data_IF_632374753580
#
_entry.id   IF_632374753580
#
_cell.length_a   1.000
_cell.length_b   1.000
_cell.length_c   1.000
_cell.angle_alpha   90.00
_cell.angle_beta   90.00
_cell.angle_gamma   90.00
#
_symmetry.space_group_name_H-M   'P 1'
#
loop_
_entity.id
_entity.type
_entity.pdbx_description
1 polymer ?
#
# COMPACT_ATOMS: atom_id res chain seq x y z
N UNK A 1 9.59 -0.88 -31.59
CA UNK A 1 10.58 -0.63 -30.03
C UNK A 1 9.42 -0.17 -29.29
N UNK A 2 9.21 -0.45 -28.37
CA UNK A 2 7.93 0.28 -27.40
C UNK A 2 8.42 1.56 -26.95
N UNK A 3 8.15 2.31 -27.09
CA UNK A 3 8.27 3.52 -26.45
C UNK A 3 8.91 3.65 -24.92
N UNK A 4 8.27 2.82 -23.61
CA UNK A 4 8.78 2.62 -22.31
C UNK A 4 9.92 1.66 -22.57
N UNK A 5 10.57 0.89 -23.35
CA UNK A 5 11.65 0.18 -23.93
C UNK A 5 12.38 1.04 -24.46
N UNK A 6 12.31 2.18 -25.64
CA UNK A 6 13.24 3.16 -25.49
C UNK A 6 13.83 4.13 -24.74
N UNK A 7 12.73 4.39 -23.74
CA UNK A 7 13.52 4.88 -22.33
C UNK A 7 14.25 4.22 -22.02
N UNK A 8 14.10 3.01 -21.29
CA UNK A 8 15.11 2.34 -20.58
C UNK A 8 16.36 2.30 -21.26
N UNK A 9 16.08 1.80 -22.52
CA UNK A 9 17.54 1.92 -23.42
C UNK A 9 18.27 3.27 -23.24
N UNK A 10 17.64 4.38 -23.19
CA UNK A 10 18.51 5.74 -23.23
C UNK A 10 18.57 5.69 -21.47
N UNK A 11 18.36 5.24 -20.34
CA UNK A 11 18.76 5.41 -19.56
C UNK A 11 20.03 4.39 -19.11
N UNK A 12 19.89 3.35 -19.79
CA UNK A 12 21.23 2.25 -19.69
C UNK A 12 22.44 3.28 -20.69
N UNK A 13 21.92 3.50 -21.43
CA UNK A 13 23.46 4.39 -22.19
C UNK A 13 23.91 5.39 -21.42
N UNK A 14 23.11 6.28 -20.83
CA UNK A 14 23.44 7.36 -19.97
C UNK A 14 24.33 6.72 -18.84
N UNK A 15 23.78 5.70 -18.35
CA UNK A 15 24.85 5.20 -17.07
C UNK A 15 26.02 4.15 -17.49
N UNK A 16 26.32 3.79 -18.92
CA UNK A 16 27.54 3.39 -19.71
C UNK A 16 28.75 4.19 -20.07
N UNK A 17 27.59 5.89 -20.13
CA UNK A 17 28.50 6.90 -20.53
C UNK A 17 29.07 6.88 -18.94
N UNK A 18 28.11 7.77 -18.06
CA UNK A 18 28.46 7.92 -17.09
C UNK A 18 29.86 7.05 -16.28
N UNK A 19 30.04 5.55 -16.28
CA UNK A 19 30.74 4.17 -16.37
C UNK A 19 32.38 4.42 -16.65
N UNK A 20 32.05 4.76 -18.02
CA UNK A 20 33.21 5.36 -19.06
C UNK A 20 33.57 6.77 -18.90
N UNK A 21 33.57 7.11 -17.71
CA UNK A 21 33.66 8.77 -17.44
C UNK A 21 33.76 9.02 -16.07
N UNK A 22 34.99 8.49 -15.36
CA UNK A 22 34.18 8.12 -13.42
C UNK A 22 34.14 9.67 -12.95
N UNK A 23 35.37 10.62 -13.56
CA UNK A 23 35.29 12.25 -13.08
C UNK A 23 33.87 12.71 -13.32
N UNK A 24 32.90 12.31 -14.33
CA UNK A 24 31.79 13.10 -14.41
C UNK A 24 30.56 11.75 -13.91
N UNK A 25 31.47 10.72 -12.92
CA UNK A 25 30.30 10.03 -12.11
C UNK A 25 29.90 10.26 -10.90
N UNK A 26 29.14 11.41 -10.74
CA UNK A 26 28.91 12.11 -9.08
C UNK A 26 27.30 11.74 -9.16
N UNK A 27 26.73 12.38 -8.05
CA UNK A 27 25.67 12.37 -7.52
C UNK A 27 24.82 13.40 -8.43
N UNK A 28 25.20 14.61 -8.60
CA UNK A 28 24.62 15.29 -9.15
C UNK A 28 23.98 15.04 -11.09
N UNK A 29 25.43 14.36 -11.46
CA UNK A 29 25.13 14.02 -12.72
C UNK A 29 24.20 12.68 -13.09
N UNK A 30 24.08 11.76 -11.96
CA UNK A 30 23.08 10.62 -11.44
C UNK A 30 21.97 10.99 -11.12
N UNK A 31 21.67 12.04 -10.73
CA UNK A 31 20.39 12.86 -10.74
C UNK A 31 19.81 13.19 -12.25
N UNK A 32 20.42 14.08 -12.56
CA UNK A 32 19.77 14.59 -13.66
C UNK A 32 19.72 13.99 -14.93
N UNK A 33 20.24 12.92 -15.11
CA UNK A 33 20.85 11.82 -16.48
C UNK A 33 19.72 10.44 -15.94
N UNK A 34 19.92 10.17 -14.76
CA UNK A 34 19.18 9.18 -14.17
C UNK A 34 17.98 9.20 -13.33
N UNK A 35 17.77 9.50 -11.95
CA UNK A 35 16.87 9.54 -11.09
C UNK A 35 15.80 10.50 -11.60
N UNK A 36 16.10 12.14 -11.98
CA UNK A 36 14.92 12.88 -12.30
C UNK A 36 14.37 12.20 -13.56
N UNK A 37 14.98 12.20 -14.31
CA UNK A 37 14.13 11.34 -15.80
C UNK A 37 12.77 10.85 -15.20
N UNK A 38 13.80 9.19 -14.25
CA UNK A 38 13.00 8.39 -13.61
C UNK A 38 11.82 8.69 -13.24
N UNK A 39 12.13 9.71 -12.16
CA UNK A 39 10.84 10.70 -11.77
C UNK A 39 9.83 11.06 -12.38
N UNK A 40 10.24 11.84 -13.44
CA UNK A 40 9.56 12.82 -14.14
C UNK A 40 8.75 11.85 -15.42
N UNK A 41 9.62 11.48 -15.87
CA UNK A 41 8.99 10.74 -17.03
C UNK A 41 7.71 9.91 -17.13
N UNK A 42 6.79 10.23 -18.24
CA UNK A 42 5.35 9.23 -18.16
C UNK A 42 6.01 7.75 -18.12
N UNK A 43 7.42 7.14 -18.82
CA UNK A 43 8.00 6.08 -18.66
C UNK A 43 8.40 5.43 -17.51
N UNK A 44 8.36 6.60 -16.38
CA UNK A 44 9.53 6.12 -15.08
C UNK A 44 8.10 6.59 -14.41
N UNK A 45 8.01 7.71 -13.21
CA UNK A 45 6.72 7.87 -12.07
C UNK A 45 6.12 8.84 -12.41
N UNK A 46 6.55 9.51 -14.02
CA UNK A 46 5.28 10.40 -14.43
C UNK A 46 4.89 11.58 -13.53
N UNK A 47 5.55 12.15 -12.41
CA UNK A 47 5.70 13.12 -11.42
C UNK A 47 5.83 14.47 -12.31
N UNK A 48 5.16 15.62 -12.04
CA UNK A 48 5.18 16.63 -12.57
C UNK A 48 6.36 16.89 -12.13
N UNK A 49 7.48 18.25 -12.49
CA UNK A 49 8.21 18.95 -11.88
C UNK A 49 7.78 19.64 -10.71
N UNK A 50 6.61 20.35 -11.03
CA UNK A 50 6.11 21.29 -10.21
C UNK A 50 5.67 20.79 -8.22
N UNK A 51 5.43 19.50 -8.59
CA UNK A 51 5.04 18.32 -7.43
C UNK A 51 6.32 18.08 -6.84
N UNK A 52 7.86 18.41 -7.19
CA UNK A 52 8.71 18.25 -6.79
C UNK A 52 9.69 18.88 -6.18
N UNK A 53 9.85 19.28 -4.98
CA UNK A 53 10.59 19.94 -4.29
C UNK A 53 12.12 19.53 -3.87
N UNK A 54 12.71 20.33 -4.33
CA UNK A 54 14.34 19.48 -4.05
C UNK A 54 14.55 20.49 -3.18
N UNK A 55 15.24 19.75 -1.91
CA UNK A 55 16.22 20.00 -1.21
C UNK A 55 15.33 20.72 0.03
N UNK A 56 14.22 20.48 -0.21
CA UNK A 56 13.41 20.76 0.96
C UNK A 56 13.73 20.98 2.06
N UNK A 57 13.86 22.19 2.97
CA UNK A 57 14.13 22.33 4.68
C UNK A 57 13.44 22.05 5.31
N UNK A 58 13.71 21.30 6.94
CA UNK A 58 12.99 21.30 7.78
C UNK A 58 13.64 21.15 9.05
N UNK A 59 13.13 21.54 10.10
CA UNK A 59 13.61 21.69 11.46
C UNK A 59 13.44 20.68 12.03
N UNK A 60 14.12 20.01 12.70
CA UNK A 60 13.99 19.36 13.98
C UNK A 60 13.13 19.75 14.95
N UNK A 61 12.17 19.11 15.31
CA UNK A 61 10.98 19.61 16.21
C UNK A 61 12.02 19.42 17.79
N UNK A 62 11.71 21.04 18.13
CA UNK A 62 11.97 20.98 19.72
C UNK A 62 12.00 19.76 20.67
N UNK A 63 11.06 19.12 20.36
CA UNK A 63 10.45 17.98 21.37
C UNK A 63 11.33 16.95 21.00
N UNK A 64 11.94 16.81 20.26
CA UNK A 64 12.67 15.66 19.66
C UNK A 64 13.72 15.78 19.41
N UNK A 65 14.75 17.02 19.40
CA UNK A 65 15.85 17.88 18.83
C UNK A 65 17.13 17.06 19.60
N UNK A 66 16.55 16.78 21.44
CA UNK A 66 17.68 15.71 21.90
C UNK A 66 17.75 14.23 22.19
N UNK A 67 16.50 13.99 21.20
CA UNK A 67 16.56 12.14 21.45
C UNK A 67 18.15 11.38 20.74
N UNK A 68 17.89 10.22 21.50
CA UNK A 68 19.03 9.85 20.76
C UNK A 68 19.61 10.09 19.55
N UNK A 69 18.81 10.13 18.40
CA UNK A 69 18.69 10.15 17.02
C UNK A 69 19.47 11.43 16.58
N UNK A 70 18.50 12.53 16.86
CA UNK A 70 19.10 14.41 16.73
C UNK A 70 19.93 14.71 17.61
N UNK A 71 20.50 14.52 19.06
CA UNK A 71 20.90 14.65 19.64
C UNK A 71 22.16 15.67 19.23
N UNK A 72 22.87 14.80 18.29
CA UNK A 72 24.59 15.21 17.86
C UNK A 72 24.58 15.82 16.79
N UNK A 73 22.99 16.55 16.27
CA UNK A 73 23.23 16.99 14.66
C UNK A 73 23.05 18.28 15.17
N UNK A 74 24.13 19.42 14.11
CA UNK A 74 23.82 20.94 14.31
C UNK A 74 24.29 20.63 12.48
N UNK A 75 23.51 22.13 11.78
CA UNK A 75 22.08 22.48 12.15
C UNK A 75 21.31 21.23 12.72
N UNK A 76 20.52 21.62 13.82
CA UNK A 76 19.04 20.70 13.91
C UNK A 76 17.79 20.56 12.51
N UNK A 77 18.49 20.56 11.24
CA UNK A 77 17.87 20.60 9.69
C UNK A 77 18.21 19.84 9.42
N UNK A 78 17.24 19.47 8.58
CA UNK A 78 17.14 17.92 7.67
C UNK A 78 16.30 18.92 6.22
N UNK A 79 17.27 17.71 5.10
CA UNK A 79 17.88 18.22 3.53
C UNK A 79 17.47 17.31 3.03
N UNK A 80 16.13 16.33 2.33
CA UNK A 80 16.14 15.77 1.80
C UNK A 80 16.72 16.03 0.39
N UNK A 81 17.17 15.13 -0.42
CA UNK A 81 17.39 15.39 -2.27
C UNK A 81 16.38 15.80 -2.50
N UNK A 82 15.15 15.46 -2.99
CA UNK A 82 13.51 15.11 -3.23
C UNK A 82 12.62 15.09 -2.04
N UNK A 83 11.53 15.87 -2.47
CA UNK A 83 10.61 15.97 -1.79
C UNK A 83 9.09 15.56 -2.74
N UNK A 84 8.43 14.60 -2.69
CA UNK A 84 7.43 14.81 -3.37
C UNK A 84 5.89 15.09 -2.94
N UNK A 85 5.44 16.31 -3.31
CA UNK A 85 4.37 17.18 -2.82
C UNK A 85 3.34 17.73 -4.10
N UNK A 86 2.05 16.80 -4.56
CA UNK A 86 1.16 16.72 -4.93
C UNK A 86 0.23 18.20 -4.54
N UNK A 87 0.56 19.34 -5.81
CA UNK A 87 0.29 20.82 -5.09
C UNK A 87 -1.13 20.75 -4.98
N UNK A 88 -2.08 19.55 -5.52
CA UNK A 88 -3.82 19.40 -5.45
C UNK A 88 -3.92 18.62 -4.16
N UNK A 89 -3.14 17.87 -3.42
CA UNK A 89 -3.41 17.07 -2.33
C UNK A 89 -2.03 17.91 -1.40
N UNK A 90 -2.64 18.54 -0.44
CA UNK A 90 -1.43 19.26 0.67
C UNK A 90 -1.44 18.33 1.39
N UNK A 91 -0.59 17.21 1.20
CA UNK A 91 0.17 16.17 1.95
C UNK A 91 1.23 15.54 1.30
N UNK A 92 2.47 15.49 1.98
CA UNK A 92 3.69 14.79 1.73
C UNK A 92 3.45 13.12 1.16
N UNK A 93 3.80 12.86 -0.04
CA UNK A 93 3.67 11.58 -0.77
C UNK A 93 5.14 10.28 0.05
N UNK A 94 5.93 10.99 -0.73
CA UNK A 94 7.45 10.16 -0.50
C UNK A 94 8.79 11.21 -0.03
N UNK A 95 9.26 10.95 0.06
CA UNK A 95 10.82 11.43 0.36
C UNK A 95 12.15 10.73 -0.68
N UNK A 96 12.43 10.79 -1.44
CA UNK A 96 13.69 10.39 -2.20
C UNK A 96 15.16 11.28 -1.21
N UNK A 97 15.96 10.17 -1.08
CA UNK A 97 17.25 9.92 -0.95
C UNK A 97 18.28 9.71 -2.16
N UNK A 98 19.06 10.45 -2.21
CA UNK A 98 20.25 10.10 -3.35
C UNK A 98 21.75 10.33 -3.58
N UNK A 99 21.99 9.43 -3.88
CA UNK A 99 23.69 8.90 -3.54
C UNK A 99 24.39 8.72 -4.81
N UNK A 100 25.38 8.95 -4.68
CA UNK A 100 26.81 8.43 -5.61
C UNK A 100 26.28 7.00 -6.52
N UNK A 101 27.53 6.64 -6.85
CA UNK A 101 27.20 5.34 -7.76
C UNK A 101 27.68 4.20 -6.31
N UNK A 102 27.20 3.41 -6.11
CA UNK A 102 26.71 2.50 -4.61
C UNK A 102 27.40 1.46 -5.88
N UNK A 103 28.22 0.32 -4.70
CA UNK A 103 28.61 -1.08 -5.57
C UNK A 103 27.73 -1.91 -5.49
N UNK A 104 26.91 -1.77 -4.88
CA UNK A 104 25.82 -2.85 -4.17
C UNK A 104 24.63 -2.45 -3.63
N UNK A 105 23.22 -2.98 -3.92
CA UNK A 105 22.70 -2.75 -2.82
C UNK A 105 22.35 -2.73 -1.36
N UNK A 106 23.06 -3.34 -1.04
CA UNK A 106 23.50 -3.09 0.39
C UNK A 106 24.75 -2.02 0.86
N UNK A 107 25.49 -1.72 0.25
CA UNK A 107 26.20 -0.04 0.25
C UNK A 107 25.61 0.74 -0.33
N UNK A 108 24.41 1.06 -0.87
CA UNK A 108 23.33 1.48 -1.06
C UNK A 108 22.37 1.60 0.58
N UNK A 109 22.19 0.85 0.68
CA UNK A 109 21.09 0.55 1.97
C UNK A 109 21.56 0.69 3.24
N UNK A 110 23.03 0.82 3.88
CA UNK A 110 23.76 1.71 4.49
C UNK A 110 23.09 3.12 4.82
N UNK A 111 22.65 3.72 3.94
CA UNK A 111 22.07 5.41 3.88
C UNK A 111 20.88 5.32 4.31
N UNK A 112 20.12 3.51 5.20
CA UNK A 112 18.39 3.69 5.21
C UNK A 112 18.13 4.57 6.38
N UNK A 113 19.26 4.55 7.41
CA UNK A 113 18.45 5.29 8.74
C UNK A 113 18.58 7.06 8.32
N UNK A 114 19.01 7.42 7.61
CA UNK A 114 19.48 8.68 6.94
C UNK A 114 17.77 9.27 6.52
N UNK A 115 17.53 8.33 5.47
CA UNK A 115 16.22 7.97 4.64
C UNK A 115 15.01 7.99 5.55
N UNK A 116 15.03 7.12 6.47
CA UNK A 116 14.22 7.06 7.82
C UNK A 116 13.89 8.20 8.33
N UNK A 117 14.81 9.07 8.97
CA UNK A 117 14.82 10.37 9.65
C UNK A 117 13.88 11.10 8.31
N UNK A 118 14.02 11.41 7.09
CA UNK A 118 13.31 12.80 6.60
C UNK A 118 11.95 11.73 6.66
N UNK A 119 11.77 10.44 6.26
CA UNK A 119 10.57 9.85 6.05
C UNK A 119 9.48 10.13 7.42
N UNK A 120 9.91 9.93 8.30
CA UNK A 120 9.47 10.38 9.62
C UNK A 120 9.25 12.30 9.94
N UNK A 121 10.73 12.76 9.41
CA UNK A 121 10.26 13.92 9.12
C UNK A 121 9.40 14.70 8.88
N UNK A 122 8.89 14.51 7.29
CA UNK A 122 8.13 14.72 6.57
C UNK A 122 6.60 13.75 6.81
N UNK A 123 6.38 12.92 7.41
CA UNK A 123 5.42 11.70 7.62
C UNK A 123 5.23 11.37 6.65
N UNK A 124 5.84 10.77 5.07
CA UNK A 124 6.13 10.39 4.07
C UNK A 124 5.41 8.92 4.51
N UNK A 125 4.58 8.24 3.84
CA UNK A 125 4.42 6.71 3.87
C UNK A 125 5.71 6.29 2.57
N UNK A 126 6.26 6.69 2.21
CA UNK A 126 7.05 6.04 1.25
C UNK A 126 8.49 6.94 1.36
N UNK A 127 9.14 5.84 1.33
CA UNK A 127 10.67 6.34 0.82
C UNK A 127 11.70 6.11 -0.24
N UNK A 128 12.37 6.61 -0.74
CA UNK A 128 13.24 5.81 -1.92
C UNK A 128 14.40 6.53 -1.53
N UNK A 129 15.47 5.33 -1.75
CA UNK A 129 17.10 5.83 -2.06
C UNK A 129 17.46 4.67 -3.08
N UNK A 130 18.11 5.97 -4.02
CA UNK A 130 18.61 5.34 -5.03
C UNK A 130 19.91 5.97 -5.49
N UNK A 131 20.65 5.53 -6.45
CA UNK A 131 21.78 5.68 -7.15
C UNK A 131 21.71 5.97 -8.19
N UNK A 132 20.52 5.92 -8.88
CA UNK A 132 19.67 5.88 -10.87
C UNK A 132 19.77 4.76 -11.03
N UNK A 133 20.53 3.81 -10.72
CA UNK A 133 20.65 2.45 -11.05
C UNK A 133 20.12 1.78 -10.25
N UNK A 134 20.62 1.67 -8.93
CA UNK A 134 19.69 0.97 -7.69
C UNK A 134 18.80 1.77 -7.21
N UNK A 135 17.57 1.11 -6.94
CA UNK A 135 16.51 2.15 -5.91
C UNK A 135 15.97 0.79 -4.88
N UNK A 136 15.86 1.28 -3.39
CA UNK A 136 15.37 0.48 -2.72
C UNK A 136 14.39 1.19 -2.19
N UNK A 137 12.93 0.56 -2.65
CA UNK A 137 11.85 1.44 -2.01
C UNK A 137 11.36 1.14 -0.78
N UNK A 138 10.77 1.97 0.33
CA UNK A 138 10.30 1.50 1.39
C UNK A 138 9.28 2.33 1.58
N UNK A 139 8.30 0.81 2.69
CA UNK A 139 6.69 1.41 3.01
C UNK A 139 6.87 1.82 4.45
N UNK A 140 6.53 2.69 5.25
CA UNK A 140 6.61 2.82 6.30
C UNK A 140 7.97 2.06 7.53
N UNK A 141 9.10 2.78 6.56
CA UNK A 141 10.52 2.26 7.21
C UNK A 141 10.71 1.00 6.81
N UNK A 142 10.29 0.21 6.31
CA UNK A 142 10.22 -1.83 6.14
C UNK A 142 10.51 -1.06 4.10
N UNK A 143 11.32 -2.03 3.93
CA UNK A 143 12.06 -2.14 2.36
C UNK A 143 10.24 -3.51 1.87
N UNK A 144 10.27 -2.37 0.74
CA UNK A 144 8.58 -3.06 -0.21
C UNK A 144 9.78 -3.12 -1.38
N UNK A 145 10.56 -2.77 -2.49
CA UNK A 145 10.55 -3.28 -3.59
C UNK A 145 12.61 -2.62 -3.18
N UNK A 146 12.87 -3.87 -4.19
CA UNK A 146 14.71 -3.42 -4.21
C UNK A 146 15.11 -3.46 -6.06
N UNK A 147 15.73 -2.61 -6.46
CA UNK A 147 16.42 -2.73 -8.00
C UNK A 147 17.48 -3.01 -7.98
N UNK A 148 18.53 -3.94 -8.45
CA UNK A 148 19.94 -3.69 -8.63
C UNK A 148 20.41 -2.94 -9.36
N UNK A 149 19.49 -3.32 -10.39
CA UNK A 149 19.77 -2.70 -12.04
C UNK A 149 18.78 -1.69 -12.62
N UNK A 150 19.19 -1.07 -13.79
CA UNK A 150 18.17 -0.71 -14.67
C UNK A 150 17.05 -0.88 -15.62
N UNK A 151 17.57 -2.90 -15.86
CA UNK A 151 17.59 -3.84 -16.27
C UNK A 151 15.83 -4.42 -15.02
N UNK A 152 16.49 -4.80 -13.63
CA UNK A 152 15.12 -5.07 -12.23
C UNK A 152 14.31 -3.73 -12.76
N UNK A 153 14.65 -2.69 -12.47
CA UNK A 153 13.72 -1.20 -12.90
C UNK A 153 12.86 -1.68 -13.78
N UNK A 154 13.92 -1.28 -14.81
CA UNK A 154 12.67 -1.75 -16.36
C UNK A 154 11.32 -3.24 -15.87
N UNK A 155 12.19 -4.21 -15.80
CA UNK A 155 11.09 -4.93 -15.67
C UNK A 155 9.73 -4.89 -14.26
N UNK A 156 10.34 -4.13 -13.38
CA UNK A 156 9.60 -3.71 -12.26
C UNK A 156 8.69 -2.08 -12.11
N UNK A 157 9.00 -1.62 -13.39
CA UNK A 157 8.50 -0.07 -12.94
C UNK A 157 7.08 -0.34 -13.06
N UNK A 158 6.27 -1.15 -12.97
CA UNK A 158 4.72 -1.14 -13.16
C UNK A 158 4.24 -1.12 -11.77
N UNK A 159 5.00 -2.21 -10.75
CA UNK A 159 5.28 -2.31 -9.22
C UNK A 159 5.71 -1.13 -8.88
N UNK A 160 6.55 -0.07 -8.99
CA UNK A 160 7.34 0.93 -8.49
C UNK A 160 6.06 2.18 -8.99
N UNK A 161 5.60 2.34 -10.26
CA UNK A 161 4.64 3.02 -10.20
C UNK A 161 2.65 2.47 -9.58
N UNK A 162 3.02 1.38 -9.37
CA UNK A 162 1.88 1.17 -8.34
C UNK A 162 2.35 1.53 -6.91
N UNK A 163 3.18 1.49 -6.83
CA UNK A 163 3.80 2.05 -5.31
C UNK A 163 3.57 3.73 -4.87
N UNK A 164 4.19 4.51 -6.17
CA UNK A 164 4.40 6.02 -6.22
C UNK A 164 4.54 6.37 -7.15
N UNK A 165 3.70 6.24 -8.27
CA UNK A 165 3.55 6.76 -9.86
C UNK A 165 2.21 7.76 -9.29
N UNK A 166 2.70 9.10 -9.81
CA UNK A 166 1.78 9.91 -9.84
C UNK A 166 0.39 9.67 -9.95
N UNK A 167 0.06 9.24 -10.84
CA UNK A 167 -1.13 8.83 -11.47
C UNK A 167 -1.77 8.07 -10.30
N UNK A 168 -1.35 6.48 -10.23
CA UNK A 168 -1.75 5.63 -8.93
C UNK A 168 -1.58 6.47 -8.04
N UNK A 169 -0.74 7.22 -7.12
CA UNK A 169 -1.06 7.68 -6.16
C UNK A 169 -2.32 8.79 -5.88
N UNK A 170 -2.37 9.71 -7.06
CA UNK A 170 -3.38 10.53 -7.17
C UNK A 170 -4.87 9.96 -6.93
N UNK A 171 -5.14 8.99 -8.28
CA UNK A 171 -6.64 7.97 -7.93
C UNK A 171 -6.39 7.20 -6.84
N UNK A 172 -5.65 6.94 -6.03
CA UNK A 172 -5.80 5.94 -5.20
C UNK A 172 -6.33 6.93 -3.90
N UNK A 173 -5.43 8.58 -3.66
CA UNK A 173 -5.70 9.08 -2.74
C UNK A 173 -7.40 9.75 -3.32
N UNK A 174 -7.82 9.94 -4.32
CA UNK A 174 -9.21 10.33 -4.49
C UNK A 174 -10.10 9.31 -3.85
N UNK A 175 -10.06 8.38 -4.01
CA UNK A 175 -10.75 6.84 -3.82
C UNK A 175 -10.54 6.38 -2.39
N UNK A 176 -9.60 6.87 -1.77
CA UNK A 176 -9.64 6.14 -0.57
C UNK A 176 -9.30 6.63 0.87
N UNK A 177 -8.58 8.30 0.27
CA UNK A 177 -8.11 9.17 1.27
C UNK A 177 -6.69 8.76 1.93
N UNK A 178 -6.24 7.69 1.27
CA UNK A 178 -4.64 7.04 1.10
C UNK A 178 -3.34 7.32 0.10
N UNK A 179 -2.05 7.26 0.48
CA UNK A 179 -1.33 7.09 -0.12
C UNK A 179 -0.35 5.90 -0.08
N UNK A 180 -0.84 5.26 0.88
CA UNK A 180 -0.80 3.87 1.04
C UNK A 180 -1.15 2.69 0.19
N UNK A 181 -0.18 1.73 0.28
CA UNK A 181 -0.55 0.63 -1.11
C UNK A 181 -2.08 0.22 -0.23
N UNK A 182 -2.60 -0.11 -1.52
CA UNK A 182 -3.93 -0.92 -1.12
C UNK A 182 -4.32 -1.91 -2.14
N UNK A 183 -4.23 -3.66 -1.37
CA UNK A 183 -4.68 -4.16 -1.52
C UNK A 183 -6.06 -4.49 -2.20
N UNK A 184 -6.61 -4.25 -3.09
CA UNK A 184 -8.45 -4.45 -3.22
C UNK A 184 -8.08 -5.44 -3.78
N UNK A 185 -8.40 -6.84 -2.94
CA UNK A 185 -8.97 -8.53 -3.55
C UNK A 185 -10.26 -8.26 -3.68
N UNK A 186 -10.45 -9.01 -4.81
CA UNK A 186 -11.55 -9.55 -5.15
C UNK A 186 -11.54 -10.38 -5.04
N UNK A 187 -10.82 -10.93 -4.21
CA UNK A 187 -10.67 -12.53 -3.80
C UNK A 187 -10.55 -12.94 -2.42
N UNK A 188 -11.17 -11.75 -1.84
CA UNK A 188 -11.24 -12.03 -0.26
C UNK A 188 -13.03 -12.94 -0.34
N UNK A 189 -13.50 -12.90 -1.60
CA UNK A 189 -14.28 -14.01 -2.06
C UNK A 189 -13.79 -15.38 -2.27
N UNK A 190 -12.88 -15.73 -2.24
CA UNK A 190 -11.84 -17.19 -2.60
C UNK A 190 -10.62 -17.40 -1.39
N UNK A 191 -11.31 -17.17 -0.69
CA UNK A 191 -10.37 -18.34 0.56
C UNK A 191 -11.59 -19.53 0.13
N UNK A 192 -11.19 -20.77 0.12
CA UNK A 192 -11.81 -21.85 0.19
C UNK A 192 -13.05 -21.72 1.86
N UNK A 193 -14.07 -21.66 1.24
CA UNK A 193 -15.17 -21.27 2.24
C UNK A 193 -14.57 -21.89 3.87
N UNK A 194 -14.19 -21.36 4.52
CA UNK A 194 -14.11 -22.24 6.14
C UNK A 194 -15.14 -22.91 6.27
N UNK A 195 -16.59 -23.06 5.65
CA UNK A 195 -17.63 -24.06 5.72
C UNK A 195 -18.27 -24.48 4.49
N UNK A 196 -17.09 -24.24 3.39
CA UNK A 196 -17.21 -24.80 2.00
C UNK A 196 -18.46 -26.00 1.91
N UNK A 197 -19.06 -26.69 3.28
CA UNK A 197 -20.02 -27.85 3.51
C UNK A 197 -20.96 -27.02 3.28
N UNK A 198 -21.41 -25.45 3.35
CA UNK A 198 -22.49 -24.59 3.75
C UNK A 198 -22.79 -23.88 2.24
N UNK A 199 -21.65 -23.80 1.29
CA UNK A 199 -21.99 -22.94 -0.03
C UNK A 199 -22.92 -23.05 -1.33
N UNK A 200 -23.58 -23.96 -0.98
CA UNK A 200 -24.78 -24.14 -2.12
C UNK A 200 -25.82 -24.77 -0.73
N UNK A 201 -26.02 -24.34 0.30
CA UNK A 201 -27.43 -24.47 1.14
C UNK A 201 -27.46 -23.03 1.39
N UNK A 202 -29.43 -22.54 1.08
CA UNK A 202 -30.05 -21.52 1.32
C UNK A 202 -29.51 -21.12 2.97
N UNK A 203 -29.73 -19.79 3.05
CA UNK A 203 -29.38 -19.45 4.42
C UNK A 203 -30.67 -18.37 5.32
N UNK A 204 -30.93 -18.54 6.38
CA UNK A 204 -31.67 -17.16 6.42
C UNK A 204 -31.50 -16.89 8.12
N UNK A 205 -31.73 -15.51 8.41
CA UNK A 205 -30.67 -14.58 9.13
C UNK A 205 -31.86 -13.99 9.70
N UNK A 206 -32.48 -14.46 10.80
CA UNK A 206 -33.54 -14.11 11.74
C UNK A 206 -33.34 -12.88 13.18
N UNK A 207 -34.08 -11.92 12.89
CA UNK A 207 -34.33 -10.86 14.24
C UNK A 207 -33.05 -9.77 13.11
N UNK A 208 -34.13 -9.39 12.16
CA UNK A 208 -33.57 -8.54 10.81
C UNK A 208 -34.71 -7.81 10.10
N UNK A 209 -34.41 -6.63 9.96
CA UNK A 209 -35.58 -6.30 8.92
C UNK A 209 -34.78 -4.91 7.99
N UNK A 210 -34.95 -5.09 6.84
CA UNK A 210 -34.24 -4.37 5.56
C UNK A 210 -32.73 -4.19 6.09
N UNK A 211 -32.18 -5.62 6.38
CA UNK A 211 -30.44 -5.59 6.47
C UNK A 211 -30.18 -4.91 8.21
N UNK A 212 -31.15 -4.41 8.33
CA UNK A 212 -30.85 -4.16 9.98
C UNK A 212 -31.43 -4.82 11.13
N UNK A 213 -30.86 -4.73 12.21
CA UNK A 213 -31.20 -5.97 13.59
C UNK A 213 -32.76 -5.34 14.31
N UNK A 214 -33.48 -5.93 14.14
CA UNK A 214 -34.48 -5.38 15.21
C UNK A 214 -34.96 -5.31 16.81
N UNK A 215 -35.34 -4.94 17.45
CA UNK A 215 -35.60 -4.64 18.75
C UNK A 215 -35.64 -5.71 19.57
N UNK A 216 -36.76 -6.38 19.04
CA UNK A 216 -37.85 -7.29 19.57
C UNK A 216 -37.33 -8.63 19.02
N UNK A 217 -36.07 -9.08 18.24
CA UNK A 217 -36.00 -10.18 17.19
C UNK A 217 -36.93 -10.65 16.23
N UNK A 218 -37.64 -9.91 16.00
CA UNK A 218 -38.70 -10.13 14.48
C UNK A 218 -37.94 -10.06 13.16
N UNK A 219 -38.63 -10.75 12.06
CA UNK A 219 -38.06 -10.43 10.91
C UNK A 219 -36.99 -11.28 10.49
N UNK A 220 -37.16 -11.52 9.09
CA UNK A 220 -35.24 -12.52 8.65
C UNK A 220 -35.14 -11.93 7.34
N UNK A 221 -34.64 -12.33 7.03
CA UNK A 221 -33.89 -12.35 5.31
C UNK A 221 -33.44 -13.47 4.82
N UNK A 222 -34.03 -13.90 3.49
CA UNK A 222 -33.52 -14.97 3.29
C UNK A 222 -32.20 -14.77 2.11
N UNK A 223 -31.07 -15.51 2.17
CA UNK A 223 -30.15 -15.22 1.19
C UNK A 223 -29.84 -16.80 0.15
N UNK A 224 -29.31 -16.43 -1.00
CA UNK A 224 -28.46 -18.00 -1.56
C UNK A 224 -28.52 -18.62 -1.12
N UNK A 225 -27.14 -18.30 -0.31
CA UNK A 225 -26.38 -19.44 0.50
C UNK A 225 -25.41 -18.51 1.83
N UNK A 226 -24.11 -18.65 2.26
CA UNK A 226 -23.48 -18.58 3.20
C UNK A 226 -23.12 -17.36 2.81
N UNK A 227 -22.47 -17.84 1.53
CA UNK A 227 -21.42 -16.38 0.99
C UNK A 227 -22.32 -15.37 0.73
N UNK A 228 -23.74 -14.88 0.28
CA UNK A 228 -24.22 -14.00 0.14
C UNK A 228 -24.80 -13.33 1.89
N UNK A 229 -24.77 -14.09 2.27
CA UNK A 229 -25.64 -13.51 3.82
C UNK A 229 -24.23 -12.88 3.94
N UNK A 230 -22.73 -13.33 4.81
CA UNK A 230 -21.71 -13.00 4.47
C UNK A 230 -21.19 -11.33 4.37
N UNK A 231 -22.10 -10.88 2.99
CA UNK A 231 -21.83 -9.88 2.40
C UNK A 231 -22.75 -8.87 3.55
N UNK A 232 -23.30 -8.89 3.87
CA UNK A 232 -24.44 -8.07 5.09
C UNK A 232 -23.73 -8.43 6.01
N UNK A 233 -23.83 -9.32 6.72
CA UNK A 233 -23.31 -9.68 7.67
C UNK A 233 -22.36 -10.16 8.27
N UNK A 234 -20.98 -9.76 8.30
CA UNK A 234 -20.30 -10.32 8.26
C UNK A 234 -19.22 -11.62 8.84
N UNK A 235 -20.54 -11.25 10.06
CA UNK A 235 -19.62 -12.00 11.84
C UNK A 235 -20.45 -13.59 11.96
N UNK A 236 -21.53 -13.66 11.27
CA UNK A 236 -22.27 -15.13 10.98
C UNK A 236 -21.04 -16.15 11.08
N UNK A 237 -21.47 -17.07 11.60
CA UNK A 237 -20.32 -18.19 11.78
C UNK A 237 -21.15 -19.39 12.15
N UNK A 238 -20.72 -20.70 11.42
CA UNK A 238 -21.77 -21.76 11.69
C UNK A 238 -21.62 -22.48 12.43
N UNK A 239 -20.56 -22.46 13.13
CA UNK A 239 -19.98 -23.96 14.01
C UNK A 239 -19.89 -22.73 15.46
N UNK A 240 -20.23 -21.93 15.76
CA UNK A 240 -19.98 -20.91 17.01
C UNK A 240 -20.59 -19.65 17.03
N UNK A 241 -21.08 -19.35 18.72
CA UNK A 241 -21.68 -18.26 18.89
C UNK A 241 -20.68 -17.26 18.57
N UNK A 242 -21.16 -15.83 17.68
CA UNK A 242 -20.44 -14.62 17.98
C UNK A 242 -21.43 -13.69 19.06
N UNK A 243 -20.71 -12.35 18.54
CA UNK A 243 -21.31 -11.73 19.62
C UNK A 243 -22.88 -11.50 18.91
N UNK A 244 -22.96 -11.19 18.44
CA UNK A 244 -24.40 -10.62 17.17
C UNK A 244 -25.32 -11.81 17.21
N UNK A 245 -24.69 -13.26 16.92
CA UNK A 245 -25.76 -14.43 16.22
C UNK A 245 -25.41 -15.82 16.91
N UNK A 246 -26.61 -16.53 17.10
CA UNK A 246 -26.17 -17.90 17.34
C UNK A 246 -25.22 -18.51 16.02
N UNK A 247 -24.54 -19.73 16.52
CA UNK A 247 -24.45 -20.61 15.25
C UNK A 247 -25.14 -21.03 14.18
N UNK A 248 -25.18 -22.04 13.24
CA UNK A 248 -26.27 -22.42 12.54
C UNK A 248 -26.70 -23.51 13.06
N UNK A 249 -28.50 -23.23 13.05
CA UNK A 249 -29.25 -24.22 13.09
C UNK A 249 -29.21 -24.87 11.73
N UNK A 250 -29.52 -26.22 11.48
CA UNK A 250 -29.84 -27.05 10.23
C UNK A 250 -31.00 -27.35 10.26
N UNK A 251 -31.96 -27.19 9.31
CA UNK A 251 -33.08 -27.81 8.93
C UNK A 251 -32.35 -28.92 8.37
N UNK A 252 -32.66 -30.39 8.54
CA UNK A 252 -32.62 -32.03 7.78
C UNK A 252 -33.76 -32.16 7.18
N UNK A 253 -33.65 -32.49 6.02
CA UNK A 253 -34.70 -33.35 5.40
C UNK A 253 -33.75 -34.62 4.35
N UNK A 254 -34.48 -35.60 4.53
CA UNK A 254 -33.68 -36.68 4.03
C UNK A 254 -32.01 -37.11 3.77
N UNK A 255 -31.77 -37.26 5.16
CA UNK A 255 -30.64 -36.92 5.47
C UNK A 255 -29.19 -35.67 5.31
N UNK A 256 -30.42 -34.99 4.18
CA UNK A 256 -29.47 -33.56 3.90
C UNK A 256 -29.97 -32.38 4.50
N UNK A 257 -28.94 -31.61 4.50
CA UNK A 257 -28.91 -30.29 5.10
C UNK A 257 -29.90 -29.65 3.58
N UNK A 258 -30.94 -28.96 4.21
CA UNK A 258 -31.97 -28.31 3.36
C UNK A 258 -31.71 -26.65 3.05
N UNK A 259 -31.49 -25.94 4.49
CA UNK A 259 -31.17 -24.70 5.12
C UNK A 259 -30.73 -24.92 6.48
N UNK A 260 -30.00 -23.38 6.15
CA UNK A 260 -29.31 -23.09 7.30
C UNK A 260 -29.85 -21.63 8.34
N UNK A 261 -30.08 -21.76 9.49
CA UNK A 261 -30.92 -20.36 10.12
C UNK A 261 -29.42 -19.97 11.14
N UNK A 262 -29.67 -18.46 11.24
CA UNK A 262 -28.72 -18.08 11.57
C UNK A 262 -29.62 -17.21 12.76
N UNK A 263 -29.59 -17.21 14.32
CA UNK A 263 -30.57 -16.08 14.57
C UNK A 263 -29.64 -15.08 15.52
N UNK A 264 -30.39 -14.10 15.65
CA UNK A 264 -30.00 -13.00 16.65
C UNK A 264 -29.73 -13.54 18.17
N UNK A 265 -29.47 -12.93 19.19
CA UNK A 265 -29.90 -13.20 20.67
C UNK A 265 -31.18 -12.99 21.08
N UNK A 266 -31.67 -12.22 20.31
CA UNK A 266 -32.82 -11.53 20.15
C UNK A 266 -33.75 -12.36 19.71
N UNK A 267 -33.73 -12.85 18.57
CA UNK A 267 -34.99 -14.00 17.73
C UNK A 267 -34.56 -15.19 18.34
N UNK A 268 -33.14 -15.22 19.35
CA UNK A 268 -33.30 -17.18 19.97
C UNK A 268 -33.86 -16.73 20.92
N UNK A 269 -34.11 -15.70 21.85
CA UNK A 269 -35.11 -15.46 23.04
C UNK A 269 -36.56 -15.38 22.68
N UNK A 270 -36.99 -15.32 21.66
CA UNK A 270 -37.80 -14.89 20.82
C UNK A 270 -38.53 -16.01 20.33
N UNK A 271 -38.12 -17.42 19.59
CA UNK A 271 -38.55 -18.51 18.74
C UNK A 271 -37.86 -19.46 19.42
N UNK A 272 -36.85 -19.87 20.12
CA UNK A 272 -35.76 -21.20 20.53
C UNK A 272 -35.50 -21.22 21.74
N UNK A 273 -36.41 -20.19 22.62
CA UNK A 273 -36.50 -20.52 23.92
C UNK A 273 -37.20 -21.55 24.63
#
# INVERSE_FOLDING_TARGET
>A
MNKEEQFFDELKKRADNLHSNAERDNESSRHDLLIYPTITSEFGLGWNPINLISQSTINVPKEIENSLIFRGAVPKIRKPDILIFPNEIIKNVAVIEEKKKQESIESLANHKLQLNEYQALYECTWGVLTDGEKWIIKRNFETFHEFSTINELQKGIKDFRNCIGSKEIIDRYNQYNTFDYIIISPYLNNFSSEFAEFDNIPVIVCGVDNGKFTVNGSGYKDFKNLKSALLEFPDLHPKLNTKRFTWAMKEIKEEKIKKIRFETWKAYEAYSS
#
